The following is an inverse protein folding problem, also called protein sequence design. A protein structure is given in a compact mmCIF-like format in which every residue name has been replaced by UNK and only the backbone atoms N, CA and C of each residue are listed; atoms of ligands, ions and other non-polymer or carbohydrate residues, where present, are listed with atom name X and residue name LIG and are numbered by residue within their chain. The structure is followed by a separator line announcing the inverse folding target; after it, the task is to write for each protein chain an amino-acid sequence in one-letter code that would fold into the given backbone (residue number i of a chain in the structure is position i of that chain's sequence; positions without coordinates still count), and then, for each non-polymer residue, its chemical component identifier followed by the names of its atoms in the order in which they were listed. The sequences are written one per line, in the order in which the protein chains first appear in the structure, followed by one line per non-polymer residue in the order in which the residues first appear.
data_IF_090716452813
#
_entry.id   IF_090716452813
#
_cell.length_a   1.000
_cell.length_b   1.000
_cell.length_c   1.000
_cell.angle_alpha   90.00
_cell.angle_beta   90.00
_cell.angle_gamma   90.00
#
_symmetry.space_group_name_H-M   'P 1'
#
loop_
_entity.id
_entity.type
_entity.pdbx_description
1 polymer ?
#
# COMPACT_ATOMS: atom_id res chain seq x y z
N UNK A 1 38.15 18.59 -0.81
CA UNK A 1 38.14 17.69 -1.38
C UNK A 1 36.59 16.64 -1.51
N UNK A 2 36.52 16.75 -2.50
CA UNK A 2 35.44 15.39 -2.61
C UNK A 2 35.75 14.24 -3.33
N UNK A 3 35.27 13.21 -2.55
CA UNK A 3 35.55 11.91 -2.51
C UNK A 3 34.10 11.67 -3.21
N UNK A 4 34.25 11.41 -4.56
CA UNK A 4 32.93 10.60 -5.24
C UNK A 4 33.28 9.30 -4.98
N UNK A 5 32.50 8.78 -4.09
CA UNK A 5 32.46 7.03 -3.93
C UNK A 5 31.33 6.27 -4.44
N UNK A 6 32.05 6.17 -5.60
CA UNK A 6 31.01 4.98 -7.08
C UNK A 6 31.43 3.43 -5.59
N UNK A 7 29.88 3.64 -4.85
CA UNK A 7 29.85 2.65 -4.21
C UNK A 7 28.75 1.94 -5.07
N UNK A 8 28.45 0.48 -5.54
CA UNK A 8 27.33 0.00 -6.16
C UNK A 8 26.67 -0.72 -5.01
N UNK A 9 25.13 -1.00 -5.13
CA UNK A 9 24.34 -1.46 -4.04
C UNK A 9 25.03 -2.48 -3.00
N UNK A 10 25.65 -3.74 -3.57
CA UNK A 10 25.95 -4.89 -2.79
C UNK A 10 27.00 -4.11 -1.73
N UNK A 11 28.10 -3.23 -1.63
CA UNK A 11 29.04 -2.75 -0.91
C UNK A 11 27.87 -1.83 -0.33
N UNK A 12 27.35 -0.31 -0.46
CA UNK A 12 26.24 -0.68 -0.02
C UNK A 12 25.25 -1.01 1.25
N UNK A 13 24.54 -1.98 0.74
CA UNK A 13 24.32 -3.51 1.70
C UNK A 13 25.07 -4.04 2.73
N UNK A 14 26.32 -4.02 2.31
CA UNK A 14 27.43 -4.67 3.47
C UNK A 14 27.77 -3.14 4.39
N UNK A 15 27.89 -2.47 3.83
CA UNK A 15 27.88 -1.25 4.86
C UNK A 15 26.73 -1.19 5.97
N UNK A 16 25.18 -1.16 5.13
CA UNK A 16 24.15 -1.16 6.15
C UNK A 16 24.42 -2.00 7.07
N UNK A 17 24.77 -3.41 6.62
CA UNK A 17 24.65 -4.54 7.51
C UNK A 17 25.33 -4.66 8.57
N UNK A 18 26.45 -3.86 8.59
CA UNK A 18 27.50 -3.60 9.79
C UNK A 18 27.34 -2.25 10.64
N UNK A 19 25.70 -2.00 10.48
CA UNK A 19 25.28 -0.37 10.83
C UNK A 19 24.93 -0.99 12.41
N UNK A 20 24.82 -0.41 13.62
CA UNK A 20 24.04 -0.77 14.50
C UNK A 20 22.60 -1.05 14.81
N UNK A 21 21.85 -1.27 15.53
CA UNK A 21 20.31 -1.00 15.57
C UNK A 21 19.83 0.20 15.66
N UNK A 22 20.50 1.30 15.71
CA UNK A 22 19.74 2.52 16.03
C UNK A 22 20.27 2.86 14.64
N UNK A 23 21.21 3.21 14.01
CA UNK A 23 21.51 3.74 12.88
C UNK A 23 20.82 3.01 11.61
N UNK A 24 20.32 1.85 11.99
CA UNK A 24 19.85 1.00 11.21
C UNK A 24 18.08 1.86 11.15
N UNK A 25 17.61 2.00 12.30
CA UNK A 25 16.21 2.37 12.28
C UNK A 25 15.99 4.01 12.21
N UNK A 26 16.86 4.75 12.18
CA UNK A 26 17.28 5.88 11.15
C UNK A 26 17.76 5.98 10.02
N UNK A 27 18.05 4.86 9.40
CA UNK A 27 18.15 4.80 7.62
C UNK A 27 16.43 4.84 7.14
N UNK A 28 16.11 3.39 8.13
CA UNK A 28 14.22 3.37 7.98
C UNK A 28 13.79 4.25 7.74
N UNK A 29 13.82 5.25 8.91
CA UNK A 29 12.96 6.81 8.70
C UNK A 29 13.18 7.25 7.73
N UNK A 30 14.39 7.57 6.95
CA UNK A 30 14.61 8.08 5.85
C UNK A 30 14.12 7.58 4.93
N UNK A 31 14.23 6.41 4.82
CA UNK A 31 13.64 5.75 3.28
C UNK A 31 12.01 5.59 3.60
N UNK A 32 11.64 5.97 4.80
CA UNK A 32 10.33 5.92 5.08
C UNK A 32 9.89 6.91 3.72
N UNK A 33 9.90 8.21 3.85
CA UNK A 33 9.61 8.75 2.98
C UNK A 33 9.12 8.83 1.53
N UNK A 34 10.76 7.95 0.69
CA UNK A 34 10.79 7.59 -0.08
C UNK A 34 9.63 6.57 -0.73
N UNK A 35 9.63 5.33 0.14
CA UNK A 35 9.43 4.12 -0.44
C UNK A 35 7.65 3.87 0.76
N UNK A 36 7.06 4.55 1.40
CA UNK A 36 5.67 5.02 2.11
C UNK A 36 4.85 4.34 0.51
N UNK A 37 5.09 5.29 -0.26
CA UNK A 37 3.70 5.44 -1.51
C UNK A 37 3.57 4.34 -2.08
N UNK A 38 5.12 3.76 -2.13
CA UNK A 38 4.89 2.53 -3.54
C UNK A 38 4.66 1.63 -2.36
N UNK A 39 5.14 0.79 -1.27
CA UNK A 39 4.58 0.04 -0.16
C UNK A 39 2.82 0.13 0.01
N UNK A 40 2.50 1.57 0.19
CA UNK A 40 1.28 1.59 0.09
C UNK A 40 0.01 1.40 -0.84
N UNK A 41 0.23 2.02 -2.28
CA UNK A 41 0.06 1.11 -3.54
C UNK A 41 0.16 0.09 -3.75
N UNK A 42 0.86 -0.78 -3.47
CA UNK A 42 1.42 -2.13 -3.47
C UNK A 42 0.25 -3.03 -2.20
N UNK A 43 -0.06 -2.52 -1.41
CA UNK A 43 -1.18 -2.91 -0.02
C UNK A 43 -2.31 -2.88 -0.74
N UNK A 44 -2.66 -1.44 -1.20
CA UNK A 44 -3.79 -0.90 -1.84
C UNK A 44 -4.33 -2.55 -3.07
N UNK A 45 -3.28 -2.12 -4.15
CA UNK A 45 -3.59 -3.44 -5.20
C UNK A 45 -3.90 -4.72 -4.69
N UNK A 46 -3.52 -5.08 -3.26
CA UNK A 46 -3.43 -6.53 -2.59
C UNK A 46 -4.79 -7.13 -2.22
N UNK A 47 -5.30 -5.73 -1.56
CA UNK A 47 -6.49 -5.31 -1.00
C UNK A 47 -7.41 -5.17 -2.05
N UNK A 48 -7.93 -6.29 -2.72
CA UNK A 48 -9.42 -6.27 -3.53
C UNK A 48 -10.52 -5.18 -2.80
N UNK A 49 -10.72 -4.33 -2.52
CA UNK A 49 -12.25 -3.55 -3.02
C UNK A 49 -12.25 -3.93 -4.20
N UNK A 50 -13.37 -4.82 -4.36
CA UNK A 50 -14.59 -5.25 -4.93
C UNK A 50 -14.99 -3.85 -5.92
N UNK A 51 -14.78 -3.34 -6.25
CA UNK A 51 -15.13 -1.96 -7.00
C UNK A 51 -16.88 -1.83 -6.72
N UNK A 52 -17.43 -1.80 -5.56
CA UNK A 52 -19.19 -1.76 -5.45
C UNK A 52 -19.66 -0.52 -6.21
N UNK A 53 -19.66 -1.08 -7.70
CA UNK A 53 -21.04 -0.09 -8.72
C UNK A 53 -21.99 0.29 -8.53
N UNK A 54 -22.36 1.54 -8.89
CA UNK A 54 -23.76 1.76 -8.86
C UNK A 54 -24.85 0.80 -8.82
N UNK A 55 -24.65 0.36 -10.33
CA UNK A 55 -25.24 -1.06 -10.71
C UNK A 55 -25.56 -2.15 -9.91
N UNK A 56 -23.86 -2.16 -8.75
CA UNK A 56 -24.38 -3.55 -7.93
C UNK A 56 -25.51 -2.60 -6.81
N UNK A 57 -25.13 -1.86 -6.52
CA UNK A 57 -26.15 -0.60 -5.46
C UNK A 57 -27.46 -0.92 -5.63
N UNK A 58 -27.79 -0.52 -7.51
CA UNK A 58 -29.51 -0.12 -7.35
C UNK A 58 -29.68 -1.84 -7.48
N UNK A 59 -29.18 -2.86 -8.12
CA UNK A 59 -29.61 -4.21 -8.01
C UNK A 59 -30.74 -4.86 -6.66
N UNK A 60 -29.35 -4.19 -5.42
CA UNK A 60 -29.77 -4.30 -4.66
C UNK A 60 -30.67 -3.76 -3.92
N UNK A 61 -31.22 -2.45 -4.24
CA UNK A 61 -31.70 -1.82 -4.04
C UNK A 61 -33.50 -2.07 -4.34
N UNK A 62 -33.53 -2.34 -5.73
CA UNK A 62 -34.36 -3.02 -6.47
C UNK A 62 -35.08 -4.22 -5.90
N UNK A 63 -34.34 -5.12 -5.82
CA UNK A 63 -34.31 -6.80 -4.95
C UNK A 63 -35.19 -6.41 -3.74
N UNK A 64 -34.87 -5.79 -2.82
CA UNK A 64 -35.68 -5.23 -2.14
C UNK A 64 -37.18 -4.78 -2.14
N UNK A 65 -36.80 -3.47 -2.74
CA UNK A 65 -38.54 -3.09 -3.37
C UNK A 65 -39.12 -3.73 -3.74
N UNK A 66 -39.23 -4.84 -4.63
CA UNK A 66 -39.84 -5.83 -4.99
C UNK A 66 -40.47 -6.53 -3.95
N UNK A 67 -39.22 -7.03 -2.72
CA UNK A 67 -39.64 -8.22 -2.00
C UNK A 67 -41.04 -7.17 -1.11
N UNK A 68 -40.75 -6.26 -0.67
CA UNK A 68 -41.49 -5.21 0.13
C UNK A 68 -42.86 -5.32 -0.83
N UNK A 69 -42.79 -4.78 -2.21
CA UNK A 69 -44.14 -4.65 -3.06
C UNK A 69 -44.96 -6.12 -2.80
N UNK A 70 -44.31 -7.05 -3.24
CA UNK A 70 -44.89 -8.72 -3.36
C UNK A 70 -45.52 -8.63 -1.67
N UNK A 71 -44.69 -8.25 -0.77
CA UNK A 71 -45.39 -8.93 0.69
C UNK A 71 -46.31 -7.86 1.39
N UNK A 72 -46.44 -6.87 0.38
CA UNK A 72 -47.73 -5.66 0.24
C UNK A 72 -48.82 -5.97 0.02
N UNK A 73 -48.93 -7.32 -0.85
CA UNK A 73 -49.86 -7.60 -1.95
C UNK A 73 -50.42 -8.83 -1.04
#
# INVERSE_FOLDING_TARGET
MNLSLAIDFNQLKSLITQCGIEEKTEIIRMLEKDTFPIRFDRFLSKIRTDDLTLEDITTEVEAIREKRHRAKR
#
